data_IF_649400611860
#
_entry.id   IF_649400611860
#
_cell.length_a   1.000
_cell.length_b   1.000
_cell.length_c   1.000
_cell.angle_alpha   90.00
_cell.angle_beta   90.00
_cell.angle_gamma   90.00
#
_symmetry.space_group_name_H-M   'P 1'
#
loop_
_entity.id
_entity.type
_entity.pdbx_description
1 polymer ?
#
# COMPACT_ATOMS: atom_id res chain seq x y z
N UNK A 1 17.53 -4.47 7.43
CA UNK A 1 17.93 -3.81 9.05
C UNK A 1 19.12 -4.09 9.48
N UNK A 2 20.17 -3.66 9.79
CA UNK A 2 21.35 -4.03 10.45
C UNK A 2 20.68 -4.90 12.15
N UNK A 3 20.94 -5.85 12.53
CA UNK A 3 20.37 -6.59 13.39
C UNK A 3 21.47 -5.67 14.71
N UNK A 4 20.55 -6.21 15.86
CA UNK A 4 20.51 -5.51 16.72
C UNK A 4 21.15 -6.29 17.92
N UNK A 5 22.31 -6.16 18.75
CA UNK A 5 23.02 -7.33 19.37
C UNK A 5 21.93 -7.54 20.35
N UNK A 6 21.13 -7.05 21.29
CA UNK A 6 19.81 -7.62 22.12
C UNK A 6 18.62 -8.63 21.44
N UNK A 7 18.91 -9.24 20.59
CA UNK A 7 17.93 -9.80 19.82
C UNK A 7 18.68 -10.69 18.68
N UNK A 8 20.11 -11.04 18.53
CA UNK A 8 20.67 -11.25 17.38
C UNK A 8 20.60 -12.84 17.56
N UNK A 9 20.36 -13.32 18.48
CA UNK A 9 20.13 -14.99 19.09
C UNK A 9 19.32 -15.32 18.74
N UNK A 10 18.11 -14.74 18.27
CA UNK A 10 16.82 -14.98 17.72
C UNK A 10 16.43 -14.42 17.01
N UNK A 11 17.01 -14.14 15.69
CA UNK A 11 17.04 -13.66 14.05
C UNK A 11 17.22 -15.03 13.69
N UNK A 12 16.39 -15.65 12.52
CA UNK A 12 16.57 -16.65 11.57
C UNK A 12 16.60 -15.99 10.33
N UNK A 13 17.15 -16.59 9.36
CA UNK A 13 17.42 -16.02 7.86
C UNK A 13 16.51 -17.34 7.38
N UNK A 14 16.42 -17.30 5.63
CA UNK A 14 16.30 -18.66 4.79
C UNK A 14 15.95 -18.10 3.34
N UNK A 15 16.14 -18.61 3.00
CA UNK A 15 15.69 -18.65 0.93
C UNK A 15 17.00 -17.21 0.91
N UNK A 16 16.75 -16.33 0.24
CA UNK A 16 17.66 -14.93 -0.18
C UNK A 16 17.98 -14.64 1.14
N UNK A 17 17.76 -14.35 1.93
CA UNK A 17 17.69 -13.55 3.08
C UNK A 17 19.43 -14.20 3.70
N UNK A 18 20.01 -13.32 4.11
CA UNK A 18 21.22 -13.44 4.74
C UNK A 18 21.88 -12.41 5.17
N UNK A 19 22.23 -12.44 6.97
CA UNK A 19 22.93 -11.69 7.60
C UNK A 19 24.38 -12.46 8.54
N UNK A 20 25.25 -11.51 8.85
CA UNK A 20 26.41 -12.29 9.30
C UNK A 20 26.60 -12.73 10.53
N UNK A 21 26.79 -13.83 11.21
CA UNK A 21 26.38 -14.39 12.31
C UNK A 21 25.40 -14.88 12.89
N UNK A 22 24.27 -14.61 11.61
CA UNK A 22 22.69 -15.50 12.11
C UNK A 22 22.67 -16.70 11.72
N UNK A 23 21.72 -17.68 12.27
CA UNK A 23 21.10 -18.86 11.83
C UNK A 23 20.58 -18.55 10.43
N UNK A 24 20.89 -19.17 9.75
CA UNK A 24 20.39 -19.74 8.27
C UNK A 24 19.90 -20.92 8.24
N UNK A 25 17.90 -21.09 8.03
CA UNK A 25 17.21 -22.16 7.71
C UNK A 25 17.27 -22.40 6.30
N UNK A 26 17.83 -23.56 5.86
CA UNK A 26 17.99 -24.21 4.49
C UNK A 26 16.82 -24.45 3.80
N UNK A 27 17.45 -25.06 2.75
CA UNK A 27 16.48 -25.28 1.61
C UNK A 27 15.27 -26.31 2.16
N UNK A 28 15.57 -27.01 3.17
CA UNK A 28 15.02 -28.38 3.88
C UNK A 28 13.78 -27.75 4.50
N UNK A 29 13.65 -26.41 5.18
CA UNK A 29 12.93 -25.59 6.01
C UNK A 29 12.87 -26.15 7.37
N UNK A 30 13.83 -27.00 7.92
CA UNK A 30 13.87 -26.86 9.02
C UNK A 30 13.83 -26.47 9.93
N UNK A 31 12.88 -25.83 10.53
CA UNK A 31 12.45 -24.89 11.92
C UNK A 31 12.56 -25.38 13.05
N UNK A 32 13.48 -26.39 13.80
CA UNK A 32 13.44 -27.01 14.75
C UNK A 32 14.19 -25.68 15.22
N UNK A 33 15.23 -25.25 14.70
CA UNK A 33 15.75 -24.21 15.26
C UNK A 33 14.92 -22.86 16.01
N UNK A 34 14.13 -22.51 14.97
CA UNK A 34 13.10 -21.35 15.82
C UNK A 34 12.34 -22.34 16.45
N UNK A 35 12.10 -23.58 16.76
CA UNK A 35 11.05 -23.60 17.40
C UNK A 35 11.54 -23.80 19.35
N UNK A 36 12.51 -24.32 18.91
CA UNK A 36 13.73 -24.71 20.64
C UNK A 36 13.91 -22.85 21.07
N UNK A 37 14.57 -22.08 20.26
CA UNK A 37 14.27 -20.93 20.94
C UNK A 37 13.29 -20.16 21.25
N UNK A 38 12.08 -20.10 20.47
CA UNK A 38 10.82 -20.18 20.87
C UNK A 38 10.11 -20.76 22.68
N UNK A 39 10.47 -21.42 22.39
CA UNK A 39 10.19 -22.44 23.86
C UNK A 39 10.93 -22.16 24.80
N UNK A 40 12.22 -21.89 24.82
CA UNK A 40 13.48 -21.34 25.61
C UNK A 40 12.98 -19.93 26.34
N UNK A 41 12.39 -18.59 25.25
CA UNK A 41 12.35 -17.67 25.54
C UNK A 41 10.71 -17.56 26.52
N UNK A 42 9.82 -18.73 26.00
CA UNK A 42 8.61 -18.64 27.25
C UNK A 42 7.56 -17.83 26.81
N UNK A 43 7.74 -16.10 26.10
CA UNK A 43 6.59 -15.57 25.58
C UNK A 43 6.32 -14.73 26.20
N UNK A 44 5.61 -13.60 25.97
CA UNK A 44 4.61 -12.86 27.22
C UNK A 44 4.32 -13.60 28.54
N UNK A 45 4.36 -13.20 29.62
CA UNK A 45 3.51 -13.82 30.40
C UNK A 45 2.28 -13.00 30.87
N UNK A 46 1.46 -12.70 29.89
CA UNK A 46 0.27 -11.66 30.38
C UNK A 46 0.06 -11.35 28.86
N UNK A 47 -1.06 -11.20 28.71
CA UNK A 47 -1.82 -10.71 26.87
C UNK A 47 -1.37 -8.97 27.01
N UNK A 48 -0.55 -8.76 25.89
CA UNK A 48 -0.37 -7.65 25.80
C UNK A 48 -1.02 -7.25 24.45
N UNK A 49 -1.71 -5.84 24.62
CA UNK A 49 -2.38 -5.13 23.49
C UNK A 49 -1.06 -4.33 23.20
N UNK A 50 -1.20 -4.21 21.50
CA UNK A 50 -0.69 -3.50 20.78
C UNK A 50 -1.25 -2.74 20.22
N UNK A 51 -1.38 -1.37 19.63
CA UNK A 51 -1.78 -0.15 18.78
C UNK A 51 -0.96 -0.47 18.08
N UNK A 52 -1.33 0.19 16.64
CA UNK A 52 -0.62 0.51 15.37
C UNK A 52 -0.17 1.99 15.68
N UNK A 53 0.32 2.62 14.66
CA UNK A 53 0.93 4.49 14.65
C UNK A 53 -0.34 5.40 15.07
N UNK A 54 -1.24 5.00 14.77
CA UNK A 54 -2.16 5.81 14.76
C UNK A 54 -3.28 5.75 16.01
N UNK A 55 -2.97 4.50 16.95
CA UNK A 55 -3.53 4.46 18.21
C UNK A 55 -5.09 2.98 17.70
N UNK A 56 -4.98 2.71 16.49
CA UNK A 56 -6.16 1.44 16.41
C UNK A 56 -5.20 -0.08 17.00
N UNK A 57 -6.63 -0.46 17.55
CA UNK A 57 -5.99 -2.22 17.82
C UNK A 57 -6.68 -2.91 16.97
N UNK A 58 -7.14 -2.67 16.07
CA UNK A 58 -8.17 -3.93 14.52
C UNK A 58 -7.48 -3.02 13.43
N UNK A 59 -7.40 -4.12 12.45
CA UNK A 59 -7.31 -3.66 11.45
C UNK A 59 -7.81 -4.50 9.96
N UNK A 60 -8.97 -4.22 9.67
CA UNK A 60 -9.45 -5.40 8.26
C UNK A 60 -8.12 -5.34 6.98
N UNK A 61 -8.10 -6.78 6.45
CA UNK A 61 -7.99 -6.96 5.72
C UNK A 61 -8.53 -8.20 4.76
N UNK A 62 -7.67 -8.46 3.33
CA UNK A 62 -8.31 -9.09 2.59
C UNK A 62 -9.08 -8.83 1.72
N UNK A 63 -9.01 -7.61 0.52
CA UNK A 63 -9.94 -7.64 -0.15
C UNK A 63 -8.80 -7.40 -1.41
N UNK A 64 -8.57 -8.44 -1.59
CA UNK A 64 -7.95 -8.92 -2.87
C UNK A 64 -8.84 -9.10 -4.12
N UNK A 65 -8.55 -9.17 -4.98
CA UNK A 65 -9.64 -9.21 -6.02
C UNK A 65 -10.55 -9.91 -6.62
N UNK A 66 -10.83 -11.55 -5.76
CA UNK A 66 -11.72 -12.10 -5.66
C UNK A 66 -12.74 -11.66 -4.71
N UNK A 67 -12.18 -10.85 -4.19
CA UNK A 67 -13.36 -10.79 -2.89
C UNK A 67 -13.77 -9.35 -3.00
N UNK A 68 -13.05 -8.65 -3.68
CA UNK A 68 -13.81 -7.35 -3.91
C UNK A 68 -15.06 -6.77 -5.24
N UNK A 69 -14.71 -8.36 -6.18
CA UNK A 69 -15.04 -8.28 -7.63
C UNK A 69 -16.25 -9.00 -7.06
N UNK A 70 -16.35 -9.96 -6.20
CA UNK A 70 -17.67 -10.79 -5.42
C UNK A 70 -18.90 -9.80 -5.08
N UNK A 71 -18.30 -8.76 -4.89
CA UNK A 71 -19.27 -7.26 -4.93
C UNK A 71 -18.74 -6.59 -5.71
N UNK A 72 -18.50 -6.77 -6.89
CA UNK A 72 -18.52 -5.63 -8.42
C UNK A 72 -19.45 -4.55 -8.29
N UNK A 73 -20.97 -5.82 -8.63
CA UNK A 73 -22.12 -5.02 -8.53
C UNK A 73 -22.79 -3.70 -6.91
N UNK A 74 -22.35 -4.36 -6.22
CA UNK A 74 -22.60 -3.22 -5.48
C UNK A 74 -21.71 -2.22 -5.01
N UNK A 75 -20.31 -1.88 -5.52
CA UNK A 75 -19.73 -1.25 -5.39
C UNK A 75 -20.08 -0.07 -6.63
N UNK A 76 -20.39 -0.47 -7.99
CA UNK A 76 -20.74 -0.15 -9.43
C UNK A 76 -22.06 0.51 -8.84
N UNK A 77 -22.99 0.23 -7.96
CA UNK A 77 -24.33 0.72 -7.38
C UNK A 77 -24.06 1.68 -7.05
N UNK A 78 -23.16 1.70 -5.85
CA UNK A 78 -22.92 2.47 -4.78
C UNK A 78 -21.61 3.81 -5.55
N UNK A 79 -21.31 3.64 -6.41
CA UNK A 79 -20.81 4.92 -7.54
C UNK A 79 -21.56 5.68 -8.11
N UNK A 80 -22.53 5.06 -8.66
CA UNK A 80 -23.57 4.89 -9.75
C UNK A 80 -24.49 5.95 -8.87
N UNK A 81 -24.64 5.44 -8.04
CA UNK A 81 -26.06 6.38 -6.85
C UNK A 81 -25.28 7.64 -6.24
N UNK A 82 -24.03 7.60 -6.86
CA UNK A 82 -23.25 8.92 -5.64
C UNK A 82 -22.76 8.88 -4.52
N UNK A 83 -23.00 7.41 -3.85
CA UNK A 83 -22.83 7.48 -2.57
C UNK A 83 -20.65 7.10 -1.93
N UNK A 84 -19.89 6.54 -3.50
CA UNK A 84 -18.71 6.66 -3.54
C UNK A 84 -18.58 7.82 -4.50
N UNK A 85 -17.59 8.78 -4.01
CA UNK A 85 -17.59 9.51 -4.87
C UNK A 85 -16.19 9.27 -5.91
N UNK A 86 -14.94 8.78 -5.08
CA UNK A 86 -13.84 8.51 -5.73
C UNK A 86 -13.53 7.48 -5.10
N UNK A 87 -12.28 6.92 -5.46
CA UNK A 87 -11.91 6.02 -4.98
C UNK A 87 -9.79 6.66 -4.79
N UNK A 88 -9.04 6.30 -3.83
CA UNK A 88 -7.91 6.76 -3.41
C UNK A 88 -7.31 4.97 -3.43
N UNK A 89 -6.35 5.07 -4.31
CA UNK A 89 -4.84 4.04 -4.29
C UNK A 89 -3.95 4.61 -4.04
N UNK A 90 -4.13 4.88 -2.22
CA UNK A 90 -2.71 4.95 -1.37
C UNK A 90 -1.90 3.82 -0.86
N UNK A 91 -1.01 3.49 -1.78
CA UNK A 91 -0.07 2.51 -1.66
C UNK A 91 1.64 2.21 -2.25
N UNK A 92 1.71 1.21 -1.59
CA UNK A 92 3.60 1.00 -1.97
C UNK A 92 4.14 0.62 -0.77
N UNK A 93 5.43 1.33 -0.44
CA UNK A 93 6.74 0.79 0.13
C UNK A 93 6.56 1.66 1.58
N UNK A 94 6.90 1.44 2.57
CA UNK A 94 7.21 2.41 3.85
C UNK A 94 8.98 2.51 4.46
N UNK A 95 9.42 3.37 4.70
CA UNK A 95 10.29 3.40 5.26
C UNK A 95 10.94 4.16 6.09
N UNK A 96 12.34 4.65 6.84
CA UNK A 96 12.88 5.38 7.94
C UNK A 96 13.19 6.58 7.33
N UNK A 97 13.07 7.61 6.07
CA UNK A 97 12.97 8.99 5.55
C UNK A 97 11.82 9.19 6.03
N UNK A 98 12.01 10.35 6.11
CA UNK A 98 11.17 11.82 7.15
C UNK A 98 10.20 12.14 5.61
N UNK A 99 9.11 12.34 5.89
CA UNK A 99 8.25 13.28 5.07
C UNK A 99 7.12 11.89 4.79
N UNK A 100 7.24 11.18 5.38
CA UNK A 100 6.17 9.80 5.61
C UNK A 100 4.66 9.77 6.11
N UNK A 101 4.68 10.99 6.81
CA UNK A 101 3.37 11.45 7.46
C UNK A 101 2.75 12.40 6.37
N UNK A 102 3.08 12.62 5.53
CA UNK A 102 2.47 13.21 4.31
C UNK A 102 1.12 11.77 3.77
N UNK A 103 1.14 10.38 4.27
CA UNK A 103 0.42 9.23 3.69
C UNK A 103 -0.55 9.37 4.36
N UNK A 104 -0.48 9.50 6.25
CA UNK A 104 -1.55 9.59 7.09
C UNK A 104 -2.16 10.57 6.68
N UNK A 105 -1.60 11.90 6.46
CA UNK A 105 -2.52 12.88 6.87
C UNK A 105 -3.23 12.80 5.44
N UNK A 106 -2.40 12.50 4.53
CA UNK A 106 -3.50 12.61 2.85
C UNK A 106 -4.75 11.63 3.13
N UNK A 107 -4.75 10.18 3.54
CA UNK A 107 -5.79 9.74 3.96
C UNK A 107 -6.67 9.95 5.19
N UNK A 108 -6.34 10.89 6.06
CA UNK A 108 -6.78 11.26 7.21
C UNK A 108 -7.70 12.56 6.61
N UNK A 109 -7.09 13.41 5.70
CA UNK A 109 -8.23 14.70 4.80
C UNK A 109 -8.92 14.20 3.49
N UNK A 110 -8.96 13.14 3.27
CA UNK A 110 -9.76 12.44 2.28
C UNK A 110 -11.62 12.96 2.22
N UNK A 111 -12.14 12.80 1.04
CA UNK A 111 -13.84 12.91 1.34
C UNK A 111 -14.34 11.89 2.03
N UNK A 112 -15.09 11.92 3.13
CA UNK A 112 -15.95 11.24 4.02
C UNK A 112 -16.87 10.15 2.85
N UNK A 113 -16.99 10.29 1.77
CA UNK A 113 -17.56 9.79 0.52
C UNK A 113 -16.58 8.99 0.04
N UNK A 114 -15.63 8.45 0.00
CA UNK A 114 -14.20 8.44 -0.70
C UNK A 114 -14.01 7.04 0.04
N UNK A 115 -13.20 6.00 -1.17
CA UNK A 115 -12.59 4.80 -0.41
C UNK A 115 -11.30 4.68 -1.03
N UNK A 116 -10.26 3.94 0.26
CA UNK A 116 -9.01 4.03 0.50
C UNK A 116 -8.35 2.61 -0.28
N UNK A 117 -8.05 2.04 -1.29
CA UNK A 117 -7.36 1.01 -2.00
C UNK A 117 -6.20 1.43 -1.37
N UNK A 118 -5.73 -0.06 -0.62
CA UNK A 118 -4.64 -0.10 -0.21
C UNK A 118 -3.58 -0.96 -0.48
N UNK A 119 -2.21 -1.43 -0.53
CA UNK A 119 -1.41 -2.84 -0.37
C UNK A 119 -0.03 -2.50 0.21
N UNK A 120 0.93 -3.06 0.17
CA UNK A 120 2.09 -3.36 0.81
C UNK A 120 2.45 -2.37 2.13
N UNK A 121 3.74 -2.63 2.38
CA UNK A 121 4.09 -2.01 3.96
C UNK A 121 3.46 -0.48 3.77
N UNK A 122 3.38 0.42 3.16
CA UNK A 122 2.96 1.57 2.81
C UNK A 122 2.11 2.03 3.73
N UNK A 123 1.01 1.04 3.56
CA UNK A 123 -0.07 0.88 4.35
C UNK A 123 -0.48 1.34 6.10
N UNK A 124 0.92 0.64 6.53
CA UNK A 124 1.20 0.83 8.06
C UNK A 124 0.92 2.23 8.90
N UNK A 125 1.49 3.41 7.46
CA UNK A 125 1.26 4.77 7.80
C UNK A 125 -0.66 5.27 8.26
N UNK A 126 -1.40 4.25 7.98
CA UNK A 126 -2.91 4.87 8.31
C UNK A 126 -3.93 3.30 8.14
N UNK A 127 -3.67 2.37 7.88
CA UNK A 127 -4.02 1.07 8.07
C UNK A 127 -5.21 0.87 9.43
N UNK A 128 -4.88 1.15 10.45
CA UNK A 128 -5.15 1.58 11.77
C UNK A 128 -5.87 2.88 12.45
N UNK A 129 -6.36 3.58 10.78
CA UNK A 129 -7.15 4.71 10.99
C UNK A 129 -8.67 4.10 11.32
N UNK A 130 -9.42 4.50 12.11
CA UNK A 130 -11.17 4.46 11.74
C UNK A 130 -11.70 5.37 11.11
N UNK A 131 -11.47 5.10 9.46
CA UNK A 131 -12.37 6.17 8.94
C UNK A 131 -13.93 5.24 8.30
N UNK A 132 -14.81 4.92 9.41
CA UNK A 132 -15.70 4.18 8.75
C UNK A 132 -15.81 3.08 8.35
N UNK A 133 -17.12 2.89 7.59
CA UNK A 133 -17.97 2.25 5.97
C UNK A 133 -18.79 2.90 5.13
N UNK A 134 -18.80 3.04 3.96
CA UNK A 134 -19.69 3.35 2.98
C UNK A 134 -20.36 2.39 2.79
N UNK A 135 -21.71 2.29 2.68
CA UNK A 135 -22.50 1.25 1.94
C UNK A 135 -22.27 -0.21 2.18
N UNK A 136 -21.83 -0.44 3.53
CA UNK A 136 -21.39 -1.88 3.90
C UNK A 136 -19.59 -1.88 3.87
N UNK A 137 -19.16 -1.17 3.29
CA UNK A 137 -17.62 -1.29 2.57
C UNK A 137 -16.80 -0.42 3.50
N UNK A 138 -15.72 -1.34 4.55
CA UNK A 138 -14.71 -0.47 4.86
C UNK A 138 -14.24 0.47 4.22
N UNK A 139 -14.19 1.78 4.53
CA UNK A 139 -13.20 2.98 3.72
C UNK A 139 -11.69 2.60 3.34
N UNK A 140 -11.24 1.76 4.44
CA UNK A 140 -9.69 1.81 3.80
C UNK A 140 -9.85 -0.04 3.48
N UNK A 141 -9.84 -0.70 2.37
CA UNK A 141 -9.66 -1.75 1.66
C UNK A 141 -8.25 -2.09 1.61
N UNK A 142 -7.32 -3.17 2.21
CA UNK A 142 -6.36 -3.58 2.54
C UNK A 142 -6.40 -4.90 1.16
N UNK A 143 -5.68 -4.58 0.62
CA UNK A 143 -5.83 -5.68 -1.06
C UNK A 143 -4.59 -6.51 -0.95
N UNK A 144 -3.62 -6.50 0.38
CA UNK A 144 -2.61 -7.38 0.67
C UNK A 144 -1.14 -7.10 0.01
N UNK A 145 -0.01 -7.86 -0.19
CA UNK A 145 0.87 -7.50 -0.01
C UNK A 145 1.82 -6.46 -1.42
N UNK A 146 2.77 -6.15 -1.85
CA UNK A 146 3.16 -5.62 -2.83
C UNK A 146 2.88 -6.09 -4.15
N UNK A 147 3.08 -7.61 -4.22
CA UNK A 147 2.18 -8.31 -5.49
C UNK A 147 1.07 -7.88 -6.20
N UNK A 148 0.48 -8.13 -4.76
CA UNK A 148 -1.35 -7.57 -5.00
C UNK A 148 -1.90 -6.37 -5.51
N UNK A 149 -0.42 -5.71 -6.05
CA UNK A 149 -0.89 -4.56 -7.56
C UNK A 149 -1.60 -5.53 -8.36
N UNK A 150 -0.98 -6.29 -8.35
CA UNK A 150 -2.26 -7.10 -9.37
C UNK A 150 -3.50 -7.19 -9.29
N UNK A 151 -4.29 -7.18 -8.30
CA UNK A 151 -5.33 -7.24 -7.81
C UNK A 151 -5.76 -5.74 -7.75
N UNK A 152 -4.67 -5.06 -7.28
CA UNK A 152 -5.66 -3.44 -7.55
C UNK A 152 -5.70 -3.54 -9.18
N UNK A 153 -5.14 -3.46 -9.96
CA UNK A 153 -5.31 -3.66 -11.60
C UNK A 153 -6.13 -4.13 -11.93
N UNK A 154 -6.55 -5.99 -11.26
CA UNK A 154 -7.52 -6.32 -11.59
C UNK A 154 -8.94 -5.52 -11.19
N UNK A 155 -8.91 -5.08 -10.50
CA UNK A 155 -10.21 -4.34 -9.92
C UNK A 155 -10.62 -3.33 -10.35
N UNK A 156 -9.55 -2.63 -10.53
CA UNK A 156 -9.52 -1.15 -11.49
C UNK A 156 -9.81 -1.70 -13.13
N UNK A 157 -9.25 -2.58 -13.81
CA UNK A 157 -9.81 -2.72 -15.06
C UNK A 157 -11.39 -3.36 -15.61
N UNK A 158 -12.04 -4.31 -14.42
CA UNK A 158 -13.32 -4.68 -14.15
C UNK A 158 -13.95 -3.53 -13.77
N UNK A 159 -13.88 -2.56 -12.92
CA UNK A 159 -14.72 -1.47 -12.81
C UNK A 159 -14.51 -0.44 -14.39
N UNK A 160 -13.39 -0.37 -14.79
CA UNK A 160 -13.26 0.71 -16.04
C UNK A 160 -14.51 0.30 -16.91
N UNK A 161 -14.47 -1.84 -17.35
CA UNK A 161 -15.19 -1.96 -18.36
C UNK A 161 -16.66 -2.62 -17.76
N UNK A 162 -17.00 -1.99 -16.42
CA UNK A 162 -18.54 -1.69 -16.16
C UNK A 162 -19.09 -0.55 -16.03
N UNK A 163 -18.21 0.32 -16.08
CA UNK A 163 -18.34 2.29 -16.87
C UNK A 163 -18.07 2.47 -17.90
N UNK A 164 -17.66 1.31 -18.57
CA UNK A 164 -17.46 1.38 -20.32
C UNK A 164 -16.28 2.55 -20.42
N UNK A 165 -15.31 2.54 -19.44
CA UNK A 165 -14.66 3.87 -19.80
C UNK A 165 -12.91 3.27 -19.62
N UNK A 166 -12.01 3.69 -19.65
CA UNK A 166 -10.67 3.47 -19.95
C UNK A 166 -10.33 3.57 -18.27
N UNK A 167 -9.18 2.98 -17.73
CA UNK A 167 -8.81 3.02 -16.04
C UNK A 167 -8.50 4.48 -15.48
N UNK A 168 -7.85 5.69 -16.55
CA UNK A 168 -7.56 6.75 -16.59
C UNK A 168 -8.38 7.75 -16.45
N UNK A 169 -10.02 7.26 -16.68
CA UNK A 169 -10.96 8.06 -16.76
C UNK A 169 -11.82 7.30 -15.50
N UNK A 170 -11.64 6.95 -14.85
CA UNK A 170 -12.41 6.32 -13.29
C UNK A 170 -12.39 7.40 -12.13
N UNK A 171 -13.29 7.55 -11.31
CA UNK A 171 -12.74 7.66 -10.37
C UNK A 171 -11.58 7.57 -9.19
N UNK A 172 -10.52 7.34 -9.86
CA UNK A 172 -9.36 6.84 -9.25
C UNK A 172 -8.47 7.38 -9.19
N UNK A 173 -7.29 7.80 -7.72
CA UNK A 173 -6.58 8.68 -7.87
C UNK A 173 -4.93 7.69 -7.41
N UNK A 174 -3.59 7.90 -8.03
CA UNK A 174 -2.46 7.06 -6.98
C UNK A 174 -2.36 7.49 -6.78
N UNK A 175 -1.22 7.36 -5.15
CA UNK A 175 -1.06 8.36 -4.40
C UNK A 175 0.32 7.33 -3.46
N UNK A 176 1.57 7.27 -4.84
CA UNK A 176 2.16 6.04 -4.42
C UNK A 176 3.55 5.95 -3.64
N UNK A 177 3.77 5.48 -2.70
CA UNK A 177 4.97 5.26 -1.69
C UNK A 177 6.14 3.95 -2.50
N UNK A 178 7.36 4.89 -2.03
CA UNK A 178 8.08 3.66 -2.64
C UNK A 178 9.23 3.82 -1.76
N UNK A 179 10.60 2.85 -1.80
CA UNK A 179 11.16 2.42 -1.00
C UNK A 179 12.30 1.63 -1.99
N UNK A 180 11.87 0.36 -2.08
CA UNK A 180 12.92 -0.84 -2.90
C UNK A 180 12.22 -1.31 -4.19
N UNK A 181 13.09 -1.83 -4.55
CA UNK A 181 12.76 -2.47 -5.93
C UNK A 181 11.78 -2.81 -6.72
N UNK A 182 11.17 -3.85 -5.61
CA UNK A 182 9.41 -4.27 -6.15
C UNK A 182 8.78 -3.26 -6.40
N UNK A 183 8.89 -1.72 -5.81
CA UNK A 183 7.78 -1.03 -6.20
C UNK A 183 8.32 -0.28 -7.19
N UNK A 184 9.71 -0.32 -7.61
CA UNK A 184 9.77 -0.21 -9.09
C UNK A 184 9.51 -0.89 -10.64
N UNK A 185 9.24 -2.28 -10.05
CA UNK A 185 8.95 -3.00 -10.81
C UNK A 185 7.36 -3.02 -11.11
N UNK A 186 6.67 -2.51 -9.85
CA UNK A 186 5.50 -2.08 -10.07
C UNK A 186 5.15 -0.46 -10.54
N UNK A 187 5.58 0.30 -10.60
CA UNK A 187 5.28 1.92 -11.37
C UNK A 187 5.98 1.19 -12.74
N UNK A 188 7.06 0.23 -12.97
CA UNK A 188 7.21 0.24 -14.54
C UNK A 188 5.93 -0.86 -15.20
N UNK A 189 4.98 -1.79 -14.42
CA UNK A 189 4.07 -2.33 -14.98
C UNK A 189 3.03 -1.24 -15.19
N UNK A 190 2.77 -0.41 -14.30
CA UNK A 190 1.40 0.54 -14.41
C UNK A 190 1.76 1.58 -16.01
N UNK A 191 3.21 1.80 -16.03
CA UNK A 191 3.04 2.69 -16.76
C UNK A 191 3.48 1.96 -18.37
N UNK A 192 3.57 0.60 -18.49
CA UNK A 192 3.63 -0.19 -19.48
C UNK A 192 1.82 -0.29 -19.47
N UNK A 193 0.64 -0.54 -18.88
CA UNK A 193 -0.62 -0.26 -18.71
C UNK A 193 -0.92 0.83 -19.32
N UNK A 194 -0.55 1.88 -19.60
CA UNK A 194 -0.90 3.38 -19.76
C UNK A 194 -1.37 4.41 -18.62
N UNK A 195 -1.02 3.84 -17.37
CA UNK A 195 -1.92 4.28 -16.29
C UNK A 195 -1.25 5.71 -15.90
N UNK A 196 -1.71 6.84 -16.16
CA UNK A 196 -1.39 8.44 -15.45
C UNK A 196 -1.25 9.03 -14.60
N UNK A 197 -1.32 10.44 -14.53
CA UNK A 197 -1.00 10.60 -13.49
C UNK A 197 -1.00 10.53 -12.24
N UNK A 198 -0.06 9.75 -11.83
CA UNK A 198 0.77 8.81 -10.66
C UNK A 198 1.28 9.58 -9.59
N UNK A 199 1.05 10.03 -8.31
CA UNK A 199 1.96 10.93 -7.42
C UNK A 199 2.51 9.99 -6.62
N UNK A 200 4.26 10.21 -6.72
CA UNK A 200 5.01 9.46 -6.25
C UNK A 200 6.14 10.07 -5.22
N UNK A 201 5.68 9.34 -4.30
CA UNK A 201 6.67 10.14 -3.17
C UNK A 201 7.43 9.01 -2.40
N UNK A 202 7.96 9.72 -0.94
CA UNK A 202 8.03 11.18 -0.65
C UNK A 202 9.29 11.55 -1.35
N UNK A 203 10.29 11.46 -1.62
CA UNK A 203 11.15 11.58 -2.57
C UNK A 203 11.11 10.60 -3.85
N UNK A 204 11.38 11.31 -5.38
CA UNK A 204 11.78 10.74 -6.39
C UNK A 204 12.91 10.00 -6.44
N UNK A 205 12.80 8.85 -6.93
CA UNK A 205 14.66 8.04 -7.13
C UNK A 205 15.39 8.71 -7.45
N UNK A 206 16.64 8.40 -7.12
CA UNK A 206 18.05 9.46 -7.32
C UNK A 206 18.22 8.65 -9.04
N UNK A 207 18.24 7.70 -9.18
CA UNK A 207 18.82 6.72 -10.31
C UNK A 207 17.80 7.32 -11.61
N UNK A 208 16.74 7.96 -11.69
CA UNK A 208 16.11 9.14 -12.43
C UNK A 208 16.45 10.29 -13.24
N UNK A 209 17.39 10.12 -14.25
CA UNK A 209 18.00 11.39 -14.69
C UNK A 209 17.07 12.64 -15.18
N UNK A 210 17.31 13.56 -15.29
CA UNK A 210 16.55 14.56 -15.28
C UNK A 210 15.14 14.65 -17.19
N UNK A 211 16.37 13.92 -17.85
CA UNK A 211 15.47 13.96 -19.08
C UNK A 211 14.71 12.83 -19.23
N UNK A 212 15.02 11.70 -18.08
CA UNK A 212 13.75 10.57 -17.78
C UNK A 212 13.58 11.04 -17.04
N UNK A 213 13.29 11.63 -16.01
CA UNK A 213 11.95 12.10 -15.40
C UNK A 213 10.93 13.76 -16.22
N UNK A 214 11.54 14.46 -17.31
CA UNK A 214 10.76 15.29 -18.10
C UNK A 214 9.80 13.99 -19.26
N UNK A 215 10.72 13.20 -19.54
CA UNK A 215 9.71 12.40 -20.33
C UNK A 215 8.20 11.69 -19.62
N UNK A 216 8.64 11.03 -18.38
CA UNK A 216 7.56 10.63 -17.10
C UNK A 216 6.62 11.78 -17.11
N UNK A 217 6.86 12.96 -17.02
CA UNK A 217 6.03 14.23 -16.46
C UNK A 217 5.49 14.14 -17.91
N UNK A 218 6.11 14.47 -19.29
CA UNK A 218 5.34 14.78 -20.28
C UNK A 218 4.19 13.32 -20.83
N UNK A 219 4.91 12.20 -20.67
CA UNK A 219 3.68 11.19 -21.23
C UNK A 219 2.95 10.19 -20.34
N UNK A 220 3.41 10.42 -18.95
CA UNK A 220 2.70 9.84 -17.90
C UNK A 220 2.24 10.71 -16.91
N UNK A 221 2.04 11.62 -17.06
CA UNK A 221 1.86 13.01 -16.04
C UNK A 221 2.36 12.42 -14.32
N UNK A 222 3.28 11.55 -14.23
CA UNK A 222 4.21 11.45 -13.07
C UNK A 222 4.36 12.68 -12.38
N UNK A 223 3.57 12.73 -11.12
CA UNK A 223 3.85 13.80 -10.16
C UNK A 223 4.51 13.63 -8.89
N UNK A 224 5.27 14.48 -8.36
CA UNK A 224 6.39 14.20 -6.58
C UNK A 224 4.52 14.69 -6.01
N UNK A 225 5.00 14.07 -5.08
CA UNK A 225 4.18 14.64 -3.81
C UNK A 225 4.40 16.02 -2.99
N UNK A 226 3.68 16.97 -3.38
CA UNK A 226 3.36 17.87 -2.19
C UNK A 226 3.12 18.08 -1.15
N UNK A 227 1.69 19.02 -0.57
CA UNK A 227 1.56 18.93 0.92
C UNK A 227 0.27 17.72 0.39
N UNK A 228 -0.45 17.00 1.64
CA UNK A 228 -1.22 16.75 1.64
C UNK A 228 -2.37 17.44 1.01
N UNK A 229 -2.72 18.71 1.85
CA UNK A 229 -3.61 19.74 1.36
C UNK A 229 -4.41 20.13 -0.23
N UNK A 230 -2.69 20.57 -0.69
CA UNK A 230 -2.49 20.88 -2.03
C UNK A 230 -2.82 19.75 -2.67
N UNK A 231 -2.05 18.50 -2.73
CA UNK A 231 -2.19 17.39 -3.58
C UNK A 231 -3.90 16.67 -3.34
N UNK A 232 -4.84 16.96 -2.59
CA UNK A 232 -6.07 16.57 -2.51
C UNK A 232 -6.91 17.39 -3.22
N UNK A 233 -6.59 18.84 -2.76
CA UNK A 233 -7.48 19.44 -3.95
C UNK A 233 -6.67 19.63 -5.02
N UNK A 234 -5.80 19.38 -6.11
CA UNK A 234 -5.39 19.26 -7.20
C UNK A 234 -6.44 17.74 -7.28
N UNK A 235 -6.19 17.00 -6.97
CA UNK A 235 -7.15 15.83 -6.95
C UNK A 235 -8.58 15.53 -7.44
N UNK A 236 -8.84 16.67 -6.42
CA UNK A 236 -10.57 16.57 -6.49
C UNK A 236 -10.78 18.12 -7.20
N UNK A 237 -10.04 18.68 -7.43
CA UNK A 237 -10.24 19.69 -8.79
C UNK A 237 -10.58 19.46 -10.56
N UNK A 238 -10.27 18.28 -11.08
CA UNK A 238 -9.75 17.73 -11.99
C UNK A 238 -11.58 17.16 -12.30
#
# INVERSE_FOLDING_TARGET
>A
MPVKQSYQDRVFTTAVVSYPGMTHIGEEKDFTPVIEKALELGGYPDDREFTGMNGGTEVMTGFAHSAVLASADKIVDAVKAGAISHFFLVAGCDGARTGRSYYTEFVRQTPEDSIILTLACGKYRFNDLDLGEIGGFPRIMDMGQCNDAYSAIKVAVALAEAFECSVNELPLSMVLSWYEQKAVSILLTLLYLGIKNIYLGPTLPAFISPNVLSYLVENYQISPTGTPEEDLKKILEK
#
